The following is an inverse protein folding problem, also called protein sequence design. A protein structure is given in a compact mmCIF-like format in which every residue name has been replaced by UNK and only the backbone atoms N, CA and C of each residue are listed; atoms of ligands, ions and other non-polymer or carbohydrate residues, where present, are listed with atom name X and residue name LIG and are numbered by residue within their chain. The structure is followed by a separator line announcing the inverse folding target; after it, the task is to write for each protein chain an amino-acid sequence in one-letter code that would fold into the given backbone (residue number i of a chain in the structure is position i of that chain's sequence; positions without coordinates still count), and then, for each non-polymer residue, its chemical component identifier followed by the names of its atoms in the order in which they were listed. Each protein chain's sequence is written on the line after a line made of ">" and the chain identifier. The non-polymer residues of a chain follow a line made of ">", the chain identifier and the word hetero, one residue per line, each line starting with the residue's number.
data_IF_569119106489
#
_entry.id   IF_569119106489
#
_cell.length_a   1.000
_cell.length_b   1.000
_cell.length_c   1.000
_cell.angle_alpha   90.00
_cell.angle_beta   90.00
_cell.angle_gamma   90.00
#
_symmetry.space_group_name_H-M   'P 1'
#
loop_
_entity.id
_entity.type
_entity.pdbx_description
1 polymer ?
#
# COMPACT_ATOMS: atom_id res chain seq x y z
N UNK A 1 -5.32 17.49 -2.60
CA UNK A 1 -6.08 16.42 -2.05
C UNK A 1 -5.88 16.48 -0.40
N UNK A 2 -6.93 16.39 0.08
CA UNK A 2 -6.88 17.17 1.63
C UNK A 2 -7.30 15.45 2.16
N UNK A 3 -6.41 15.49 3.57
CA UNK A 3 -6.53 14.65 4.77
C UNK A 3 -7.41 15.22 5.71
N UNK A 4 -8.69 14.57 5.95
CA UNK A 4 -9.21 14.68 7.85
C UNK A 4 -9.52 13.76 8.54
N UNK A 5 -8.91 13.70 9.29
CA UNK A 5 -9.04 12.74 10.37
C UNK A 5 -8.82 10.85 9.72
N UNK A 6 -7.57 11.82 9.52
CA UNK A 6 -6.60 10.19 8.60
C UNK A 6 -7.20 9.46 7.49
N UNK A 7 -8.48 10.35 6.89
CA UNK A 7 -8.76 9.63 5.24
C UNK A 7 -8.35 10.77 4.66
N UNK A 8 -8.15 10.78 3.04
CA UNK A 8 -7.85 11.34 2.06
C UNK A 8 -9.53 11.69 1.54
N UNK A 9 -9.53 12.60 1.35
CA UNK A 9 -11.16 12.82 1.22
C UNK A 9 -11.42 12.57 -0.71
N UNK A 10 -10.63 12.78 -0.93
CA UNK A 10 -10.79 12.16 -3.01
C UNK A 10 -10.31 10.97 -3.21
N UNK A 11 -10.23 9.97 -1.66
CA UNK A 11 -10.51 8.53 -2.11
C UNK A 11 -11.29 8.39 -1.88
N UNK A 12 -11.92 6.76 -2.66
CA UNK A 12 -12.91 5.95 -2.43
C UNK A 12 -12.71 5.31 -0.97
N UNK A 13 -13.91 5.70 -0.38
CA UNK A 13 -13.72 4.84 1.42
C UNK A 13 -14.06 3.31 0.90
N UNK A 14 -13.08 2.22 1.49
CA UNK A 14 -13.76 0.74 1.56
C UNK A 14 -13.10 0.40 2.42
N UNK A 15 -13.68 0.23 3.33
CA UNK A 15 -13.20 0.16 4.75
C UNK A 15 -12.73 -1.50 5.33
N UNK A 16 -11.50 -1.48 5.13
CA UNK A 16 -11.19 -3.18 5.85
C UNK A 16 -11.51 -3.25 7.35
N UNK A 17 -11.42 -4.39 7.78
CA UNK A 17 -11.85 -4.45 8.95
C UNK A 17 -10.63 -4.90 9.50
N UNK A 18 -9.48 -5.65 8.99
CA UNK A 18 -8.14 -6.32 8.84
C UNK A 18 -7.44 -4.52 9.26
N UNK A 19 -7.36 -4.69 10.59
CA UNK A 19 -6.09 -3.25 11.28
C UNK A 19 -6.31 -3.11 12.96
N UNK A 20 -5.53 -2.34 13.13
CA UNK A 20 -5.46 -2.23 14.49
C UNK A 20 -5.24 -0.85 15.11
N UNK A 21 -4.67 -0.35 16.66
CA UNK A 21 -4.46 0.83 16.86
C UNK A 21 -2.92 0.67 16.61
N UNK A 22 -2.45 1.93 16.20
CA UNK A 22 -0.97 2.39 16.34
C UNK A 22 -1.14 2.26 18.07
N UNK A 23 0.61 2.26 18.04
CA UNK A 23 0.47 2.15 19.53
C UNK A 23 1.66 3.81 19.74
N UNK A 24 0.79 4.48 21.16
CA UNK A 24 0.65 5.72 21.52
C UNK A 24 1.62 6.76 21.11
N UNK A 25 3.08 5.84 20.79
CA UNK A 25 4.17 6.64 20.80
C UNK A 25 4.90 6.25 19.20
N UNK A 26 3.92 5.48 18.22
CA UNK A 26 4.20 5.11 17.00
C UNK A 26 4.00 6.31 16.50
N UNK A 27 5.36 7.34 15.50
CA UNK A 27 5.31 8.46 14.75
C UNK A 27 4.66 7.64 13.87
N UNK A 28 4.06 8.21 12.62
CA UNK A 28 4.06 7.97 11.39
C UNK A 28 5.29 9.00 10.50
N UNK A 29 6.37 7.58 9.75
CA UNK A 29 7.41 7.98 9.27
C UNK A 29 8.14 7.48 7.92
N UNK A 30 7.11 6.82 7.46
CA UNK A 30 7.52 5.80 6.44
C UNK A 30 6.28 5.42 5.51
N UNK A 31 7.13 5.22 4.33
CA UNK A 31 5.63 4.78 3.20
C UNK A 31 6.60 3.99 2.79
N UNK A 32 5.45 2.60 2.46
CA UNK A 32 5.74 1.54 1.81
C UNK A 32 4.95 1.28 0.71
N UNK A 33 5.74 0.90 -0.83
CA UNK A 33 5.28 0.88 -1.46
C UNK A 33 5.22 -0.41 -1.86
N UNK A 34 4.01 -0.86 -2.45
CA UNK A 34 3.81 -2.60 -2.93
C UNK A 34 3.24 -2.54 -4.07
N UNK A 35 3.16 -3.62 -5.10
CA UNK A 35 2.26 -4.27 -6.18
C UNK A 35 1.65 -5.57 -5.85
N UNK A 36 0.56 -5.16 -6.43
CA UNK A 36 -1.35 -6.68 -5.77
C UNK A 36 -1.44 -6.29 -7.61
N UNK A 37 -2.08 -7.77 -7.87
CA UNK A 37 -3.05 -8.01 -8.80
C UNK A 37 -3.83 -9.33 -8.54
N UNK A 38 -4.90 -9.24 -8.41
CA UNK A 38 -5.62 -10.82 -7.83
C UNK A 38 -6.79 -11.20 -9.08
N UNK A 39 -6.56 -12.37 -9.59
CA UNK A 39 -5.62 -13.14 -9.57
C UNK A 39 -4.24 -12.87 -10.03
N UNK A 40 -3.17 -12.84 -9.91
CA UNK A 40 -1.97 -12.36 -9.98
C UNK A 40 -1.89 -11.84 -11.99
N UNK A 41 -1.24 -10.91 -12.20
CA UNK A 41 -1.11 -9.87 -13.61
C UNK A 41 -2.95 -9.89 -14.34
N UNK A 42 -3.69 -10.32 -13.37
CA UNK A 42 -5.08 -9.57 -13.72
C UNK A 42 -5.47 -8.51 -13.03
N UNK A 43 -5.93 -7.32 -13.47
CA UNK A 43 -6.84 -6.09 -13.20
C UNK A 43 -7.92 -5.64 -13.64
N UNK A 44 -8.10 -4.65 -12.63
CA UNK A 44 -9.62 -3.93 -12.88
C UNK A 44 -10.53 -4.62 -12.22
N UNK A 45 -10.45 -5.69 -11.05
CA UNK A 45 -11.57 -6.15 -10.49
C UNK A 45 -11.46 -5.96 -8.88
N UNK A 46 -12.79 -6.21 -8.56
CA UNK A 46 -13.20 -5.95 -7.21
C UNK A 46 -12.52 -6.67 -6.16
N UNK A 47 -11.55 -8.01 -6.96
CA UNK A 47 -11.07 -8.85 -5.85
C UNK A 47 -9.80 -8.51 -5.20
N UNK A 48 -9.50 -7.22 -5.02
CA UNK A 48 -8.81 -6.83 -3.79
C UNK A 48 -9.29 -6.21 -2.89
N UNK A 49 -10.68 -5.88 -3.24
CA UNK A 49 -11.55 -4.88 -2.35
C UNK A 49 -11.79 -6.13 -1.71
N UNK A 50 -12.29 -7.18 -2.08
CA UNK A 50 -12.67 -8.01 -1.53
C UNK A 50 -11.68 -8.85 -0.60
N UNK A 51 -10.64 -9.35 -1.15
CA UNK A 51 -9.53 -9.71 -0.10
C UNK A 51 -9.35 -9.25 0.62
N UNK A 52 -8.90 -7.47 0.76
CA UNK A 52 -8.79 -6.67 2.36
C UNK A 52 -10.26 -6.59 2.97
N UNK A 53 -11.48 -6.87 2.51
CA UNK A 53 -12.39 -7.33 3.64
C UNK A 53 -13.00 -8.63 3.82
N UNK A 54 -11.74 -9.53 3.85
CA UNK A 54 -12.35 -10.91 3.90
C UNK A 54 -13.19 -11.56 3.18
N UNK A 55 -13.31 -11.20 1.95
CA UNK A 55 -14.79 -11.83 0.91
C UNK A 55 -14.43 -12.55 -0.24
N UNK A 56 -13.22 -12.70 -0.62
CA UNK A 56 -12.78 -13.23 -1.55
C UNK A 56 -12.89 -14.51 -1.54
N UNK A 57 -13.53 -15.23 -2.26
CA UNK A 57 -13.85 -16.13 -2.74
C UNK A 57 -13.23 -17.17 -3.10
N UNK A 58 -13.04 -18.47 -2.84
CA UNK A 58 -11.64 -19.32 -2.68
C UNK A 58 -12.16 -20.27 -3.48
N UNK A 59 -13.49 -20.12 -4.04
CA UNK A 59 -13.93 -21.17 -5.23
C UNK A 59 -14.09 -20.65 -6.94
N UNK A 60 -13.63 -19.35 -6.57
CA UNK A 60 -13.68 -18.72 -8.36
C UNK A 60 -11.80 -18.77 -8.76
N UNK A 61 -11.18 -18.63 -8.22
CA UNK A 61 -9.39 -19.00 -8.86
C UNK A 61 -8.96 -19.96 -7.56
N UNK A 62 -7.84 -20.85 -8.08
CA UNK A 62 -6.79 -21.40 -7.50
C UNK A 62 -5.98 -21.05 -6.33
N UNK A 63 -5.54 -19.72 -7.51
CA UNK A 63 -4.91 -18.77 -5.93
C UNK A 63 -5.42 -17.83 -4.84
N UNK A 64 -6.88 -17.86 -4.77
CA UNK A 64 -7.78 -17.44 -3.75
C UNK A 64 -7.77 -18.48 -2.86
N UNK A 65 -7.66 -19.73 -3.35
CA UNK A 65 -7.58 -20.96 -2.06
C UNK A 65 -6.30 -20.81 -1.11
N UNK A 66 -5.26 -20.13 -2.08
CA UNK A 66 -4.13 -20.03 -1.03
C UNK A 66 -3.63 -19.19 0.01
N UNK A 67 -4.84 -18.02 -0.30
CA UNK A 67 -4.77 -16.82 0.14
C UNK A 67 -5.88 -16.13 1.25
N UNK A 68 -6.66 -16.84 0.69
CA UNK A 68 -8.61 -16.51 0.98
C UNK A 68 -8.64 -16.47 2.75
N UNK A 69 -7.55 -17.11 3.37
CA UNK A 69 -7.59 -17.16 4.68
C UNK A 69 -6.44 -15.90 5.64
N UNK A 70 -5.96 -15.23 4.69
CA UNK A 70 -4.77 -14.42 5.16
C UNK A 70 -5.54 -12.89 5.07
N UNK A 71 -5.27 -12.63 6.51
CA UNK A 71 -6.19 -10.95 7.00
C UNK A 71 -5.37 -10.19 7.43
N UNK A 72 -5.35 -9.51 5.51
CA UNK A 72 -3.78 -8.37 5.25
C UNK A 72 -5.01 -7.00 4.37
N UNK A 73 -4.15 -5.98 4.64
CA UNK A 73 -5.10 -4.66 4.72
C UNK A 73 -3.86 -3.86 3.65
N UNK A 74 -4.25 -2.88 3.20
CA UNK A 74 -3.26 -1.81 2.95
C UNK A 74 -3.70 -0.33 3.62
N UNK A 75 -3.31 0.45 3.66
CA UNK A 75 -3.68 2.08 3.64
C UNK A 75 -4.92 2.13 2.13
N UNK A 76 -3.86 2.32 1.60
CA UNK A 76 -4.56 2.70 -0.11
C UNK A 76 -4.42 2.16 -1.24
N UNK A 77 -4.73 1.79 -2.23
CA UNK A 77 -4.74 1.04 -3.07
C UNK A 77 -5.16 2.46 -4.15
N UNK A 78 -3.76 2.02 -5.53
CA UNK A 78 -4.16 3.04 -6.48
C UNK A 78 -4.19 2.05 -7.96
N UNK A 79 -5.31 2.06 -8.55
CA UNK A 79 -5.99 1.10 -9.31
C UNK A 79 -5.02 2.02 -10.72
N UNK A 80 -4.70 0.73 -12.18
CA UNK A 80 -4.16 1.44 -13.30
C UNK A 80 -4.62 2.43 -13.93
N UNK A 81 -6.06 2.86 -13.30
CA UNK A 81 -6.46 3.73 -14.15
C UNK A 81 -5.69 5.38 -13.23
N UNK A 82 -5.14 5.14 -11.95
CA UNK A 82 -4.91 6.12 -11.38
C UNK A 82 -6.54 6.61 -9.97
N UNK A 83 -7.43 5.80 -10.16
CA UNK A 83 -8.49 5.64 -9.39
C UNK A 83 -8.11 5.26 -7.45
N UNK A 84 -7.94 6.34 -6.97
CA UNK A 84 -7.63 5.94 -5.50
C UNK A 84 -8.79 5.66 -4.40
N UNK A 85 -8.29 4.26 -3.72
CA UNK A 85 -8.96 3.34 -2.79
C UNK A 85 -8.59 4.10 -1.47
N UNK A 86 -9.34 4.29 -0.32
CA UNK A 86 -8.62 4.05 1.02
C UNK A 86 -8.93 2.71 2.15
N UNK A 87 -8.46 1.73 2.68
CA UNK A 87 -8.91 1.07 3.13
C UNK A 87 -8.72 1.33 4.80
N UNK A 88 -8.04 1.57 5.51
CA UNK A 88 -8.01 1.53 6.31
C UNK A 88 -7.49 3.39 7.13
N UNK A 89 -7.93 3.74 7.90
CA UNK A 89 -7.15 5.34 8.33
C UNK A 89 -5.91 5.84 8.64
N UNK A 90 -5.12 6.39 8.41
CA UNK A 90 -4.03 6.66 8.31
C UNK A 90 -3.54 6.77 10.50
N UNK A 91 -4.46 6.95 10.97
CA UNK A 91 -4.40 6.92 12.13
C UNK A 91 -4.46 5.40 12.86
N UNK A 92 -4.55 4.59 11.80
CA UNK A 92 -4.52 3.27 12.42
C UNK A 92 -3.61 2.10 11.92
N UNK A 93 -2.90 1.12 12.12
CA UNK A 93 -2.31 0.64 11.69
C UNK A 93 -3.20 -0.77 10.84
N UNK A 94 -2.72 0.02 9.23
CA UNK A 94 -2.66 -1.51 8.48
C UNK A 94 -2.10 -2.51 8.10
N UNK A 95 -2.42 -3.58 7.84
CA UNK A 95 -1.21 -5.18 7.73
C UNK A 95 -1.00 -5.38 6.51
N UNK A 96 -0.18 -4.41 6.17
CA UNK A 96 0.54 -4.79 5.04
C UNK A 96 2.26 -5.45 4.71
N UNK A 97 2.88 -4.68 5.92
CA UNK A 97 3.96 -5.07 5.96
C UNK A 97 4.85 -6.66 6.22
N UNK A 98 4.14 -7.11 7.30
CA UNK A 98 4.23 -8.16 8.07
C UNK A 98 5.44 -8.19 8.82
N UNK A 99 6.21 -9.38 8.75
CA UNK A 99 7.70 -9.56 9.64
C UNK A 99 8.56 -8.57 8.35
N UNK A 100 9.07 -7.32 9.06
CA UNK A 100 9.74 -6.84 8.39
C UNK A 100 10.74 -5.49 9.08
N UNK A 101 11.70 -4.86 8.53
CA UNK A 101 12.48 -4.04 9.08
C UNK A 101 12.91 -3.09 8.17
N UNK A 102 12.90 -1.50 8.74
CA UNK A 102 13.95 -0.18 8.29
C UNK A 102 14.27 -0.10 9.16
N UNK A 103 16.06 0.27 9.08
CA UNK A 103 16.91 0.81 9.72
C UNK A 103 16.85 0.05 10.79
N UNK A 104 17.12 0.41 12.26
CA UNK A 104 17.27 -0.08 13.61
C UNK A 104 15.95 -0.74 13.90
N UNK A 105 14.53 -0.75 13.15
CA UNK A 105 13.52 -0.29 13.81
C UNK A 105 12.34 -1.93 12.89
N UNK A 106 11.68 -2.73 14.05
CA UNK A 106 10.98 -3.54 12.95
C UNK A 106 9.70 -3.50 13.30
N UNK A 107 8.88 -4.46 12.79
CA UNK A 107 7.05 -3.92 12.46
C UNK A 107 6.87 -2.82 12.05
N UNK A 108 7.34 -2.67 10.66
CA UNK A 108 6.78 -1.64 9.92
C UNK A 108 5.56 -1.32 9.56
N UNK A 109 4.31 -2.15 9.95
CA UNK A 109 3.08 -1.98 10.06
C UNK A 109 2.97 -0.63 11.04
N UNK A 110 4.08 -0.61 12.49
CA UNK A 110 3.68 0.52 13.57
C UNK A 110 3.89 1.63 13.10
N UNK A 111 4.53 2.37 12.43
CA UNK A 111 4.85 3.24 12.08
C UNK A 111 5.02 3.96 10.36
N UNK A 112 4.64 2.54 9.36
CA UNK A 112 4.17 2.77 8.58
C UNK A 112 2.85 3.46 7.43
N UNK A 113 2.97 4.15 6.46
CA UNK A 113 1.52 4.13 5.33
C UNK A 113 1.70 3.18 4.70
N UNK A 114 0.88 1.94 4.54
CA UNK A 114 0.92 1.15 3.01
C UNK A 114 0.63 1.54 1.93
N UNK A 115 0.64 1.79 0.77
CA UNK A 115 0.16 1.94 -0.73
C UNK A 115 0.88 0.79 -1.33
N UNK A 116 -0.56 0.49 -1.86
CA UNK A 116 -0.42 -0.63 -3.15
C UNK A 116 -0.91 -0.07 -4.45
N UNK A 117 0.07 -0.64 -5.57
CA UNK A 117 0.11 -0.04 -6.76
C UNK A 117 -0.91 -1.51 -7.67
N UNK A 118 -1.84 -1.41 -8.59
CA UNK A 118 -2.50 -2.30 -9.10
C UNK A 118 -1.23 -2.60 -10.23
N UNK A 119 -0.66 -3.88 -9.88
CA UNK A 119 0.58 -4.09 -10.90
C UNK A 119 1.43 -5.34 -10.67
N UNK A 120 2.35 -5.92 -11.07
CA UNK A 120 3.05 -7.15 -10.68
C UNK A 120 4.41 -6.40 -10.88
N UNK A 121 5.75 -7.64 -10.65
CA UNK A 121 6.76 -7.20 -10.33
C UNK A 121 7.28 -6.71 -11.67
N UNK A 122 6.93 -7.66 -13.09
CA UNK A 122 7.00 -7.76 -14.30
C UNK A 122 6.10 -6.93 -15.37
N UNK A 123 5.38 -6.33 -14.50
CA UNK A 123 4.55 -5.46 -15.32
C UNK A 123 4.74 -3.63 -14.98
N UNK A 124 4.89 -2.73 -16.12
CA UNK A 124 5.22 -1.37 -15.88
C UNK A 124 3.83 -0.70 -15.14
N UNK A 125 4.15 0.10 -14.76
CA UNK A 125 2.97 0.48 -14.10
C UNK A 125 2.36 1.52 -14.84
N UNK A 126 1.65 2.83 -14.80
CA UNK A 126 0.72 3.52 -15.81
C UNK A 126 1.19 5.16 -15.25
N UNK A 127 1.52 5.87 -15.90
CA UNK A 127 1.52 7.25 -15.54
C UNK A 127 0.55 7.72 -14.92
N UNK A 128 -0.88 7.66 -14.88
CA UNK A 128 -1.87 7.95 -14.12
C UNK A 128 -1.56 7.13 -12.57
N UNK A 129 -0.82 6.30 -12.59
CA UNK A 129 -0.49 5.43 -11.06
C UNK A 129 0.64 6.43 -10.28
N UNK A 130 1.44 6.67 -10.98
CA UNK A 130 2.45 7.30 -10.59
C UNK A 130 2.29 8.74 -10.41
N UNK A 131 1.10 9.68 -11.15
CA UNK A 131 0.61 10.81 -11.12
C UNK A 131 -0.04 10.81 -9.39
N UNK A 132 -0.37 10.03 -9.65
CA UNK A 132 -1.79 10.04 -8.25
C UNK A 132 -1.17 9.37 -7.06
N UNK A 133 -0.07 8.85 -7.01
CA UNK A 133 0.95 8.65 -5.96
C UNK A 133 2.46 9.48 -5.65
N UNK A 134 2.56 10.64 -6.51
CA UNK A 134 3.15 11.36 -6.49
C UNK A 134 2.06 12.42 -5.38
N UNK A 135 1.16 12.68 -5.84
CA UNK A 135 0.00 13.65 -5.47
C UNK A 135 0.06 13.07 -3.98
N UNK A 136 -0.53 12.13 -3.60
CA UNK A 136 -0.63 11.41 -2.87
C UNK A 136 0.72 11.21 -1.95
N UNK A 137 1.97 10.93 -2.33
CA UNK A 137 2.93 10.95 -1.42
C UNK A 137 3.19 12.35 -0.74
N UNK A 138 2.81 13.91 -1.50
CA UNK A 138 3.54 15.00 -1.41
C UNK A 138 2.45 15.30 -0.35
N UNK A 139 1.29 14.96 0.06
CA UNK A 139 -0.08 15.13 0.54
C UNK A 139 0.57 14.68 2.31
N UNK A 140 1.26 13.16 2.42
CA UNK A 140 1.49 12.72 3.15
C UNK A 140 2.45 13.05 4.36
N UNK A 141 3.75 13.49 2.81
CA UNK A 141 5.16 14.37 3.83
C UNK A 141 4.63 15.68 4.20
N UNK A 142 3.50 16.31 3.66
CA UNK A 142 3.04 17.75 4.27
C UNK A 142 2.31 17.06 5.66
N UNK A 143 1.62 16.55 5.96
CA UNK A 143 0.69 16.21 6.95
C UNK A 143 1.59 15.02 8.34
N UNK A 144 2.65 14.53 7.49
CA UNK A 144 3.64 13.61 8.44
C UNK A 144 4.87 13.99 8.06
N UNK A 145 5.69 15.00 8.72
CA UNK A 145 7.09 15.65 8.57
C UNK A 145 8.22 14.40 8.57
N UNK A 146 7.77 13.47 9.33
CA UNK A 146 8.75 12.25 9.28
C UNK A 146 8.96 11.80 8.18
N UNK A 147 8.14 11.68 7.32
CA UNK A 147 8.16 11.09 6.16
C UNK A 147 8.58 12.17 5.25
N UNK A 148 10.36 11.37 4.65
CA UNK A 148 10.99 12.05 3.80
C UNK A 148 11.02 11.19 2.65
N UNK A 149 11.61 11.83 1.68
CA UNK A 149 11.91 11.04 0.14
C UNK A 149 12.81 9.93 0.33
N UNK A 150 13.81 10.30 1.56
CA UNK A 150 14.38 8.47 1.80
C UNK A 150 13.84 7.75 2.52
N UNK A 151 12.71 7.89 3.05
CA UNK A 151 11.86 6.87 3.60
C UNK A 151 10.42 6.55 3.09
N UNK A 152 10.54 6.71 1.92
CA UNK A 152 9.56 6.14 0.80
C UNK A 152 10.40 5.40 0.28
N UNK A 153 9.70 3.71 0.73
CA UNK A 153 10.90 2.61 0.40
C UNK A 153 9.47 1.24 -0.57
N UNK A 154 10.48 0.60 -1.15
CA UNK A 154 9.38 -0.83 -0.87
C UNK A 154 9.37 -1.48 -0.42
N UNK A 155 8.02 -2.85 -0.43
CA UNK A 155 8.49 -3.84 0.17
C UNK A 155 9.73 -4.61 0.00
N UNK A 156 10.24 -4.93 -0.81
CA UNK A 156 11.10 -5.31 -0.85
C UNK A 156 12.38 -4.84 -0.14
N UNK A 157 12.80 -3.60 0.16
CA UNK A 157 13.61 -2.81 1.00
C UNK A 157 13.68 -3.45 2.45
N UNK A 158 12.25 -3.56 2.99
CA UNK A 158 11.97 -3.49 4.51
C UNK A 158 11.79 -5.34 4.64
N UNK A 159 11.50 -5.73 3.67
CA UNK A 159 11.41 -7.30 3.72
C UNK A 159 12.57 -8.45 2.84
N UNK A 160 13.75 -8.00 2.29
CA UNK A 160 14.26 -8.36 0.75
C UNK A 160 14.48 -9.52 0.77
N UNK A 161 14.31 -10.75 1.78
CA UNK A 161 14.89 -12.51 1.22
C UNK A 161 12.46 -12.80 1.37
N UNK A 162 11.91 -11.69 1.56
CA UNK A 162 10.55 -12.90 1.47
C UNK A 162 9.41 -11.83 0.04
N UNK A 163 9.85 -10.34 -0.14
CA UNK A 163 9.31 -9.84 -1.10
C UNK A 163 10.04 -9.15 -2.21
N UNK A 164 9.60 -8.78 -2.87
CA UNK A 164 10.06 -8.15 -4.09
C UNK A 164 9.29 -7.16 -4.92
N UNK A 165 8.29 -7.00 -4.34
CA UNK A 165 7.24 -5.81 -4.96
C UNK A 165 7.68 -4.76 -4.31
N UNK A 166 7.41 -3.56 -5.69
CA UNK A 166 6.98 -2.95 -6.55
C UNK A 166 7.52 -3.88 -7.29
N UNK A 167 8.91 -4.38 -7.31
CA UNK A 167 9.06 -5.15 -8.42
C UNK A 167 10.12 -4.24 -9.25
N UNK A 168 10.72 -4.73 -10.12
CA UNK A 168 12.51 -3.82 -10.73
C UNK A 168 11.91 -2.92 -12.23
N UNK A 169 10.80 -3.17 -12.44
CA UNK A 169 9.82 -2.17 -13.80
C UNK A 169 9.17 -1.07 -12.81
N UNK A 170 9.07 -0.99 -11.45
CA UNK A 170 9.09 0.45 -10.40
C UNK A 170 9.81 1.65 -10.98
N UNK A 171 9.74 2.84 -11.42
CA UNK A 171 10.82 3.70 -11.88
C UNK A 171 10.80 4.79 -10.50
N UNK A 172 11.50 4.15 -9.99
CA UNK A 172 12.27 4.81 -8.79
C UNK A 172 12.66 6.20 -8.91
N UNK A 173 13.62 6.12 -9.95
CA UNK A 173 13.83 7.64 -10.51
C UNK A 173 12.98 8.53 -10.95
N UNK A 174 12.11 8.11 -11.24
CA UNK A 174 11.08 9.16 -11.84
C UNK A 174 10.59 9.48 -11.14
N UNK A 175 9.98 8.34 -9.79
CA UNK A 175 9.04 9.05 -8.82
C UNK A 175 9.90 9.96 -8.37
N UNK A 176 10.80 9.00 -7.37
CA UNK A 176 11.83 10.11 -6.85
C UNK A 176 12.17 11.34 -7.01
N UNK A 177 12.15 11.87 -8.38
CA UNK A 177 12.55 13.21 -9.21
C UNK A 177 10.99 13.94 -8.95
N UNK A 178 9.94 13.18 -8.78
CA UNK A 178 8.95 14.44 -8.39
C UNK A 178 8.07 14.72 -7.04
N UNK A 179 8.47 14.33 -6.45
CA UNK A 179 8.32 14.37 -5.28
C UNK A 179 9.60 15.09 -4.37
#
# INVERSE_FOLDING_TARGET
>A
MNEIEGWIKEAKKVKSPNFSKRLIEAEISLIVIHGISLPPGMYGSENIDKFFLNKLDPSEHDYFKKISNLKVSSHFLIERSGALKQYVSIHDKAWHAGVSRFEDQEECNDFSIGIELEGTDSTKYEIDQYEKLIDLSNVLMQNYPLITKERIVGHSDISPKRKTDPGKLFDWNYFKSKI
#
